data_IF_761609615529
#
_entry.id   IF_761609615529
#
_cell.length_a   1.000
_cell.length_b   1.000
_cell.length_c   1.000
_cell.angle_alpha   90.00
_cell.angle_beta   90.00
_cell.angle_gamma   90.00
#
_symmetry.space_group_name_H-M   'P 1'
#
loop_
_entity.id
_entity.type
_entity.pdbx_description
1 polymer ?
#
# COMPACT_ATOMS: atom_id res chain seq x y z
N UNK A 1 -7.90 10.20 19.70
CA UNK A 1 -8.83 10.57 18.59
C UNK A 1 -8.31 9.01 17.43
N UNK A 2 -9.29 8.56 17.22
CA UNK A 2 -9.35 7.36 16.38
C UNK A 2 -8.71 7.58 15.00
N UNK A 3 -7.32 6.63 15.13
CA UNK A 3 -6.81 6.15 13.91
C UNK A 3 -7.27 5.09 12.53
N UNK A 4 -7.03 5.60 11.64
CA UNK A 4 -7.59 4.84 10.25
C UNK A 4 -6.27 5.11 9.40
N UNK A 5 -5.16 3.67 9.75
CA UNK A 5 -4.03 3.72 8.98
C UNK A 5 -4.09 2.89 7.68
N UNK A 6 -3.65 3.81 6.46
CA UNK A 6 -4.13 2.92 5.36
C UNK A 6 -2.88 2.08 4.83
N UNK A 7 -1.60 2.64 5.60
CA UNK A 7 -0.63 1.50 4.68
C UNK A 7 0.97 1.32 6.34
N UNK A 8 1.36 0.28 6.25
CA UNK A 8 2.39 0.31 6.62
C UNK A 8 3.63 -1.72 6.16
N UNK A 9 4.52 -1.52 6.06
CA UNK A 9 5.27 -2.58 5.51
C UNK A 9 5.93 -3.33 6.82
N UNK A 10 5.16 -3.50 7.96
CA UNK A 10 5.64 -4.00 9.39
C UNK A 10 4.98 -5.83 8.65
N UNK A 11 4.64 -6.30 7.93
CA UNK A 11 4.73 -7.72 7.85
C UNK A 11 5.59 -8.01 7.07
N UNK A 12 6.09 -7.33 5.99
CA UNK A 12 6.74 -7.91 4.87
C UNK A 12 8.20 -7.06 5.86
N UNK A 13 8.39 -6.18 6.69
CA UNK A 13 9.71 -5.93 7.96
C UNK A 13 10.04 -7.56 8.63
N UNK A 14 8.75 -7.91 9.13
CA UNK A 14 9.01 -8.98 9.98
C UNK A 14 9.35 -9.92 9.16
N UNK A 15 9.27 -10.46 8.04
CA UNK A 15 9.42 -11.23 7.16
C UNK A 15 11.44 -11.49 7.06
N UNK A 16 11.38 -10.41 6.49
CA UNK A 16 12.98 -10.44 5.93
C UNK A 16 13.27 -10.07 7.21
N UNK A 17 13.37 -9.51 8.39
CA UNK A 17 14.33 -9.83 9.61
C UNK A 17 14.17 -10.76 9.94
N UNK A 18 13.27 -11.88 10.18
CA UNK A 18 13.12 -12.93 10.51
C UNK A 18 14.06 -14.24 9.94
N UNK A 19 14.46 -13.54 8.52
CA UNK A 19 15.39 -14.30 7.46
C UNK A 19 17.00 -14.30 8.05
N UNK A 20 17.02 -12.86 7.99
CA UNK A 20 18.28 -12.30 8.88
C UNK A 20 18.51 -12.83 10.38
N UNK A 21 17.54 -13.73 11.05
CA UNK A 21 17.75 -14.27 12.48
C UNK A 21 17.26 -12.93 13.28
N UNK A 22 16.71 -11.80 13.05
CA UNK A 22 15.68 -11.39 14.28
C UNK A 22 14.74 -11.91 14.75
N UNK A 23 14.32 -11.84 15.83
CA UNK A 23 12.82 -12.02 17.12
C UNK A 23 12.61 -10.65 16.67
N UNK A 24 11.64 -10.59 15.68
CA UNK A 24 10.47 -9.70 15.25
C UNK A 24 9.00 -10.35 15.36
N UNK A 25 8.19 -9.61 16.16
CA UNK A 25 6.52 -10.14 16.11
C UNK A 25 5.75 -8.97 16.10
N UNK A 26 4.40 -8.83 15.66
CA UNK A 26 3.63 -7.80 15.58
C UNK A 26 3.21 -7.56 16.79
N UNK A 27 3.27 -8.52 17.72
CA UNK A 27 2.37 -7.87 19.37
C UNK A 27 3.30 -6.62 19.52
N UNK A 28 5.04 -7.40 19.92
CA UNK A 28 5.95 -5.92 19.95
C UNK A 28 7.06 -5.92 19.64
N UNK A 29 7.62 -4.71 18.83
CA UNK A 29 8.77 -5.11 17.68
C UNK A 29 9.63 -3.66 18.26
N UNK A 30 11.09 -3.67 17.24
CA UNK A 30 11.77 -2.11 17.17
C UNK A 30 11.40 -1.55 15.99
N UNK A 31 9.95 -2.44 15.37
CA UNK A 31 9.29 -1.23 13.56
C UNK A 31 8.62 -0.02 14.31
N UNK A 32 8.78 0.51 13.88
CA UNK A 32 7.69 1.82 13.59
C UNK A 32 5.71 1.57 13.99
N UNK A 33 5.38 0.54 13.74
CA UNK A 33 4.40 -0.24 13.74
C UNK A 33 4.16 -1.66 14.63
N UNK A 34 3.71 -1.56 15.89
CA UNK A 34 3.24 -2.97 16.54
C UNK A 34 1.86 -2.62 17.16
N UNK A 35 1.63 -3.70 17.85
CA UNK A 35 0.12 -3.53 18.49
C UNK A 35 0.19 -2.94 19.62
N UNK A 36 1.43 -2.63 20.21
CA UNK A 36 1.57 -1.68 21.29
C UNK A 36 1.61 -0.55 21.27
N UNK A 37 2.01 0.01 20.07
CA UNK A 37 2.21 1.08 19.57
C UNK A 37 1.27 2.05 18.92
N UNK A 38 0.30 0.57 18.45
CA UNK A 38 -1.07 1.14 17.64
C UNK A 38 -2.14 1.18 18.81
N UNK A 39 -1.89 0.36 19.70
CA UNK A 39 -3.08 0.52 20.93
C UNK A 39 -2.47 1.56 21.54
N UNK A 40 -1.80 2.58 22.21
CA UNK A 40 -1.16 3.74 22.95
C UNK A 40 -1.51 4.77 21.51
N UNK A 41 -1.64 4.38 20.27
CA UNK A 41 -2.06 5.35 19.06
C UNK A 41 -3.59 5.51 18.96
N UNK A 42 -4.44 5.25 20.23
CA UNK A 42 -5.76 5.13 19.25
C UNK A 42 -6.12 4.45 18.06
N UNK A 43 -5.36 3.20 17.96
CA UNK A 43 -5.36 2.72 16.24
C UNK A 43 -6.76 2.09 16.41
N UNK A 44 -7.78 2.34 15.43
CA UNK A 44 -8.96 1.26 14.93
C UNK A 44 -8.91 0.18 14.04
N UNK A 45 -7.52 0.92 12.65
CA UNK A 45 -7.49 0.10 11.58
C UNK A 45 -6.19 -0.08 11.16
N UNK A 46 -5.56 -0.58 10.72
CA UNK A 46 -4.06 -0.33 10.06
C UNK A 46 -4.31 -1.61 8.77
N UNK A 47 -3.84 -1.35 7.79
CA UNK A 47 -4.14 -1.80 6.47
C UNK A 47 -2.38 -1.91 6.63
N UNK A 48 -2.22 -3.36 6.60
CA UNK A 48 -0.62 -3.93 6.28
C UNK A 48 -0.51 -4.83 4.72
N UNK A 49 0.02 -3.69 4.49
CA UNK A 49 1.17 -4.45 3.15
C UNK A 49 1.39 -5.14 2.83
N UNK A 50 1.62 -6.45 1.84
CA UNK A 50 2.61 -7.11 1.56
C UNK A 50 3.08 -6.50 0.56
N UNK A 51 4.21 -6.19 0.86
CA UNK A 51 5.46 -5.16 0.34
C UNK A 51 6.19 -6.11 -0.33
N UNK A 52 6.93 -5.67 -1.65
CA UNK A 52 8.22 -6.61 -1.95
C UNK A 52 8.54 -5.52 -2.99
N UNK A 53 10.16 -5.84 -3.13
CA UNK A 53 10.75 -5.29 -4.48
C UNK A 53 11.34 -6.22 -5.19
N UNK A 54 10.60 -5.98 -6.14
CA UNK A 54 10.41 -6.76 -7.50
C UNK A 54 11.68 -7.25 -8.06
N UNK A 55 12.44 -6.32 -7.88
CA UNK A 55 13.99 -6.00 -8.77
C UNK A 55 15.42 -7.06 -7.69
N UNK A 56 14.64 -7.38 -6.53
CA UNK A 56 15.54 -8.37 -5.91
C UNK A 56 14.74 -9.13 -5.35
N UNK A 57 13.37 -9.86 -6.05
CA UNK A 57 12.68 -11.14 -5.61
C UNK A 57 12.44 -11.59 -6.98
N UNK A 58 12.84 -13.28 -6.41
CA UNK A 58 12.74 -14.05 -8.08
C UNK A 58 11.91 -14.46 -8.38
N UNK A 59 10.90 -14.82 -7.45
CA UNK A 59 9.08 -15.02 -7.48
C UNK A 59 8.47 -14.27 -6.24
N UNK A 60 7.61 -13.07 -7.57
CA UNK A 60 6.96 -12.31 -6.36
C UNK A 60 5.80 -12.69 -5.94
N UNK A 61 5.02 -14.00 -6.75
CA UNK A 61 4.08 -14.13 -6.08
C UNK A 61 4.16 -15.26 -4.98
N UNK A 62 5.30 -16.59 -5.05
CA UNK A 62 5.24 -16.80 -3.98
C UNK A 62 5.82 -16.08 -2.73
N UNK A 63 6.62 -15.42 -2.96
CA UNK A 63 7.18 -14.58 -1.81
C UNK A 63 6.07 -13.91 -1.05
N UNK A 64 4.87 -13.20 -2.13
CA UNK A 64 4.18 -12.60 -1.26
C UNK A 64 3.00 -13.50 -0.70
N UNK A 65 2.77 -14.67 -1.21
CA UNK A 65 2.02 -16.00 -0.21
C UNK A 65 2.52 -16.24 0.85
N UNK A 66 3.82 -16.59 0.80
CA UNK A 66 4.85 -16.17 1.96
C UNK A 66 4.40 -15.32 3.32
N UNK A 67 4.36 -14.03 3.06
CA UNK A 67 4.28 -12.75 3.47
C UNK A 67 2.47 -13.13 4.19
N UNK A 68 1.65 -13.36 3.30
CA UNK A 68 0.16 -13.75 3.40
C UNK A 68 -0.23 -14.45 4.47
N UNK A 69 1.15 -15.92 4.36
CA UNK A 69 0.77 -16.82 5.44
C UNK A 69 1.43 -15.82 6.92
N UNK A 70 1.92 -15.34 6.48
CA UNK A 70 2.85 -14.63 7.90
C UNK A 70 2.14 -14.26 8.62
N UNK A 71 1.27 -13.15 8.07
CA UNK A 71 0.39 -12.35 8.27
C UNK A 71 -0.76 -12.77 9.32
N UNK A 72 -1.33 -14.03 8.42
CA UNK A 72 -2.21 -14.71 9.30
C UNK A 72 -1.86 -14.64 10.43
N UNK A 73 -0.83 -15.59 10.52
CA UNK A 73 -0.14 -15.75 12.26
C UNK A 73 0.14 -15.47 13.07
N UNK A 74 0.67 -14.32 12.45
CA UNK A 74 0.85 -13.21 13.54
C UNK A 74 -0.67 -12.69 13.93
N UNK A 75 -1.44 -12.11 13.33
CA UNK A 75 -3.02 -12.19 13.68
C UNK A 75 -4.00 -13.29 14.82
N UNK A 76 -3.17 -14.67 14.19
CA UNK A 76 -4.03 -15.51 15.27
C UNK A 76 -3.31 -15.38 16.18
N UNK A 77 -2.21 -15.76 16.64
CA UNK A 77 -1.11 -15.35 18.18
C UNK A 77 -1.80 -13.89 18.70
N UNK A 78 -2.44 -12.67 18.07
CA UNK A 78 -2.56 -11.77 18.87
C UNK A 78 -4.29 -11.44 18.39
N UNK A 79 -5.18 -12.36 18.30
CA UNK A 79 -6.83 -12.59 17.72
C UNK A 79 -7.87 -11.85 19.35
N UNK A 80 -6.59 -11.80 20.10
CA UNK A 80 -7.39 -11.06 21.29
C UNK A 80 -7.90 -9.66 21.33
N UNK A 81 -6.64 -8.93 20.54
CA UNK A 81 -6.35 -7.40 20.44
C UNK A 81 -6.80 -6.94 19.05
N UNK A 82 -6.34 -7.56 17.67
CA UNK A 82 -6.66 -7.48 16.36
C UNK A 82 -7.15 -8.84 15.53
N UNK A 83 -7.84 -8.48 14.52
CA UNK A 83 -8.80 -9.74 13.85
C UNK A 83 -8.76 -8.65 12.12
N UNK A 84 -8.48 -9.67 11.52
CA UNK A 84 -8.57 -9.80 9.67
C UNK A 84 -10.15 -8.94 9.15
N UNK A 85 -10.10 -8.06 8.67
CA UNK A 85 -11.17 -7.69 8.35
C UNK A 85 -11.41 -7.74 6.71
N UNK A 86 -12.77 -8.29 5.89
CA UNK A 86 -12.64 -8.16 4.58
C UNK A 86 -14.12 -7.31 4.50
N UNK A 87 -15.19 -6.76 5.03
CA UNK A 87 -15.99 -5.77 4.99
C UNK A 87 -16.23 -4.84 6.17
N UNK A 88 -16.60 -3.85 5.62
CA UNK A 88 -17.20 -2.39 6.34
C UNK A 88 -17.34 -3.39 7.77
N UNK A 89 -18.73 -4.26 7.96
CA UNK A 89 -19.28 -5.04 8.95
C UNK A 89 -17.89 -5.59 10.04
N UNK A 90 -17.10 -6.03 9.43
CA UNK A 90 -16.23 -6.67 10.21
C UNK A 90 -14.79 -5.85 10.90
N UNK A 91 -15.24 -4.26 10.39
CA UNK A 91 -14.44 -2.94 11.41
C UNK A 91 -15.73 -2.54 12.46
N UNK A 92 -16.81 -2.68 12.36
CA UNK A 92 -17.91 -2.51 12.84
C UNK A 92 -18.00 -3.20 14.33
N UNK A 93 -17.81 -4.92 14.06
CA UNK A 93 -17.64 -5.49 14.99
C UNK A 93 -16.76 -5.58 15.97
N UNK A 94 -15.29 -5.81 15.42
CA UNK A 94 -13.95 -5.52 15.65
C UNK A 94 -14.18 -4.33 16.76
N UNK A 95 -14.34 -3.24 16.42
CA UNK A 95 -14.78 -2.04 17.53
C UNK A 95 -15.70 -2.28 18.03
N UNK A 96 -16.93 -3.06 18.12
CA UNK A 96 -17.64 -3.26 19.70
C UNK A 96 -17.05 -4.22 20.48
N UNK A 97 -15.71 -5.05 19.34
CA UNK A 97 -15.28 -5.69 20.54
C UNK A 97 -14.44 -5.39 21.08
N UNK A 98 -13.79 -3.98 21.23
CA UNK A 98 -12.86 -3.55 21.90
C UNK A 98 -11.75 -3.87 20.87
N UNK A 99 -11.46 -4.82 19.70
CA UNK A 99 -10.49 -5.02 18.79
C UNK A 99 -9.99 -3.87 17.83
N UNK A 100 -8.81 -3.91 17.00
CA UNK A 100 -8.37 -3.32 16.39
C UNK A 100 -8.88 -4.05 15.17
N UNK A 101 -8.45 -3.34 13.72
CA UNK A 101 -8.64 -4.09 12.95
C UNK A 101 -7.81 -3.94 11.65
N UNK A 102 -7.30 -5.25 10.78
CA UNK A 102 -6.60 -5.44 10.20
C UNK A 102 -7.27 -5.22 8.87
N UNK A 103 -6.51 -4.98 7.69
CA UNK A 103 -6.98 -4.63 6.14
C UNK A 103 -5.29 -5.13 5.14
N UNK A 104 -5.70 -5.89 4.84
CA UNK A 104 -4.44 -6.31 3.58
C UNK A 104 -4.27 -5.96 2.52
N UNK A 105 -3.53 -5.65 2.22
CA UNK A 105 -3.22 -4.74 0.77
C UNK A 105 -1.92 -6.03 0.06
N UNK A 106 -1.45 -5.39 -1.24
CA UNK A 106 -0.64 -6.00 -1.81
C UNK A 106 0.32 -4.47 -2.36
N UNK A 107 1.49 -4.67 -1.91
CA UNK A 107 1.82 -3.17 -2.67
C UNK A 107 3.18 -4.18 -3.93
N UNK A 108 3.21 -3.54 -5.01
CA UNK A 108 4.10 -4.12 -5.98
C UNK A 108 3.43 -5.27 -6.97
N UNK A 109 2.93 -4.45 -8.12
CA UNK A 109 2.51 -5.02 -9.45
C UNK A 109 2.97 -5.94 -9.61
N UNK A 110 4.18 -6.57 -9.56
CA UNK A 110 4.77 -7.75 -10.02
C UNK A 110 4.51 -8.99 -9.27
N UNK A 111 3.85 -8.77 -8.29
CA UNK A 111 3.00 -9.86 -7.51
C UNK A 111 1.96 -10.86 -8.46
N UNK A 112 1.36 -10.37 -9.37
CA UNK A 112 -0.02 -10.39 -9.81
C UNK A 112 0.19 -10.21 -12.17
N UNK A 113 1.32 -9.46 -12.09
CA UNK A 113 1.65 -8.83 -13.83
C UNK A 113 1.80 -9.78 -14.81
N UNK A 114 2.32 -11.27 -14.06
CA UNK A 114 2.07 -12.16 -15.10
C UNK A 114 0.60 -12.67 -15.54
N UNK A 115 -0.26 -12.72 -14.72
CA UNK A 115 -1.74 -13.37 -14.48
C UNK A 115 -2.26 -12.79 -13.88
N UNK A 116 -3.16 -11.73 -14.15
CA UNK A 116 -3.93 -11.09 -13.55
C UNK A 116 -5.12 -11.41 -12.37
N UNK A 117 -5.40 -12.76 -13.31
CA UNK A 117 -5.93 -13.64 -12.32
C UNK A 117 -5.75 -14.06 -11.06
N UNK A 118 -4.30 -14.22 -11.15
CA UNK A 118 -3.60 -14.82 -9.80
C UNK A 118 -4.14 -13.50 -8.26
N UNK A 119 -4.82 -12.38 -8.68
CA UNK A 119 -5.55 -11.44 -7.93
C UNK A 119 -6.43 -12.10 -6.42
N UNK A 120 -7.28 -13.09 -7.61
CA UNK A 120 -8.45 -13.99 -6.57
C UNK A 120 -8.06 -14.62 -5.59
N UNK A 121 -6.81 -15.48 -5.66
CA UNK A 121 -6.00 -16.19 -4.74
C UNK A 121 -5.81 -14.97 -4.07
N UNK A 122 -5.45 -13.78 -3.36
CA UNK A 122 -4.83 -13.19 -2.66
C UNK A 122 -6.52 -11.59 -1.85
N UNK A 123 -7.49 -11.90 -3.24
CA UNK A 123 -8.90 -11.55 -2.93
C UNK A 123 -9.36 -12.64 -1.82
N UNK A 124 -9.48 -13.85 -1.96
CA UNK A 124 -9.79 -15.11 -1.12
C UNK A 124 -8.71 -15.19 0.21
N UNK A 125 -7.68 -14.66 0.41
CA UNK A 125 -6.84 -14.54 1.54
C UNK A 125 -7.03 -13.60 2.14
N UNK A 126 -8.38 -12.59 1.56
CA UNK A 126 -8.90 -11.27 2.40
C UNK A 126 -7.72 -9.52 2.03
N UNK A 127 -7.18 -10.02 0.76
CA UNK A 127 -6.67 -9.18 0.09
C UNK A 127 -7.92 -8.08 0.03
N UNK A 128 -7.70 -6.13 0.14
CA UNK A 128 -8.50 -5.39 -0.77
C UNK A 128 -8.32 -4.51 -1.00
N UNK A 129 -7.16 -4.19 -0.55
CA UNK A 129 -6.26 -3.13 -1.59
C UNK A 129 -5.52 -3.36 -2.90
N UNK A 130 -4.87 -3.22 -3.98
CA UNK A 130 -3.27 -3.65 -4.56
C UNK A 130 -3.11 -2.49 -5.20
N UNK A 131 -1.67 -2.40 -5.38
CA UNK A 131 -1.14 -0.88 -5.71
C UNK A 131 -0.46 -1.80 -7.71
N UNK A 132 -0.66 -1.00 -8.45
CA UNK A 132 -0.20 -1.32 -9.97
C UNK A 132 0.96 -1.61 -9.90
N UNK A 133 2.29 -1.09 -9.41
CA UNK A 133 3.49 -0.42 -8.79
C UNK A 133 4.19 -0.25 -7.97
N UNK A 134 5.26 -0.68 -7.48
CA UNK A 134 6.24 0.16 -6.74
C UNK A 134 7.03 1.24 -7.25
N UNK A 135 8.66 1.19 -7.21
CA UNK A 135 9.63 1.61 -8.04
C UNK A 135 9.98 1.66 -9.48
N UNK A 136 9.41 0.46 -9.93
CA UNK A 136 10.26 -0.30 -10.92
C UNK A 136 8.60 -0.42 -12.11
N UNK A 137 9.07 -0.11 -12.99
CA UNK A 137 8.30 -0.13 -14.41
C UNK A 137 7.47 -1.87 -14.22
N UNK A 138 6.80 -2.51 -14.45
CA UNK A 138 6.39 -3.12 -14.62
C UNK A 138 5.65 -4.00 -15.64
N UNK A 139 4.55 -4.86 -16.00
CA UNK A 139 4.30 -5.45 -17.21
C UNK A 139 3.09 -4.71 -17.05
N UNK A 140 2.03 -3.92 -15.64
CA UNK A 140 1.15 -3.43 -15.65
C UNK A 140 1.57 -2.19 -16.09
N UNK A 141 2.29 -1.47 -15.94
CA UNK A 141 2.53 0.51 -15.28
C UNK A 141 3.77 0.46 -15.54
N UNK A 142 3.82 1.94 -15.25
CA UNK A 142 4.96 2.72 -15.32
C UNK A 142 4.38 3.71 -14.05
N UNK A 143 6.19 3.55 -13.09
CA UNK A 143 6.13 3.95 -11.66
C UNK A 143 6.02 5.71 -11.72
N UNK A 144 5.84 6.34 -10.76
CA UNK A 144 5.82 7.69 -10.69
C UNK A 144 7.83 8.31 -10.24
N UNK A 145 8.44 7.03 -9.77
CA UNK A 145 10.17 7.16 -9.61
C UNK A 145 10.19 5.89 -10.13
N UNK A 146 11.69 5.83 -10.97
CA UNK A 146 12.09 4.79 -11.08
C UNK A 146 14.01 4.27 -10.10
N UNK A 147 13.76 3.41 -9.79
CA UNK A 147 14.98 3.09 -8.69
C UNK A 147 14.64 3.27 -7.22
N UNK A 148 15.90 3.92 -6.90
CA UNK A 148 16.17 4.35 -5.67
C UNK A 148 15.70 5.89 -4.98
N UNK A 149 14.74 5.99 -4.46
CA UNK A 149 14.33 7.88 -4.93
C UNK A 149 15.39 8.19 -3.70
N UNK A 150 16.38 7.48 -2.99
CA UNK A 150 16.84 8.22 -1.85
C UNK A 150 18.40 8.46 -2.48
N UNK A 151 18.61 7.43 -3.94
CA UNK A 151 20.14 7.81 -3.88
C UNK A 151 20.49 8.42 -5.33
N UNK A 152 19.62 8.66 -6.09
CA UNK A 152 19.47 9.11 -7.22
C UNK A 152 18.54 10.40 -7.96
N UNK A 153 17.57 11.05 -7.07
CA UNK A 153 16.57 12.08 -7.10
C UNK A 153 16.19 11.79 -8.64
N UNK A 154 15.45 10.20 -8.87
CA UNK A 154 14.88 10.41 -9.89
C UNK A 154 13.08 10.71 -9.85
N UNK A 155 13.00 11.60 -8.99
CA UNK A 155 11.47 12.38 -9.45
C UNK A 155 11.31 12.29 -10.46
N UNK A 156 10.82 11.70 -11.52
CA UNK A 156 10.38 12.07 -12.82
C UNK A 156 8.89 12.56 -13.07
N UNK A 157 9.11 13.88 -12.74
CA UNK A 157 8.27 14.52 -13.05
C UNK A 157 7.46 14.57 -14.41
N UNK A 158 5.71 14.18 -13.65
CA UNK A 158 5.19 14.80 -15.08
C UNK A 158 5.35 12.97 -16.39
N UNK A 159 6.06 11.90 -15.51
CA UNK A 159 5.53 10.65 -16.54
C UNK A 159 4.38 10.16 -16.77
N UNK A 160 3.95 10.67 -18.21
CA UNK A 160 2.55 10.83 -19.02
C UNK A 160 2.62 9.29 -19.54
N UNK A 161 3.52 8.59 -19.69
CA UNK A 161 2.86 7.30 -19.62
C UNK A 161 1.86 6.31 -18.10
N UNK A 162 1.48 5.48 -18.71
CA UNK A 162 0.57 4.88 -17.68
C UNK A 162 0.10 3.82 -17.40
N UNK A 163 -1.04 3.04 -17.29
CA UNK A 163 -1.09 1.14 -17.85
C UNK A 163 -0.83 1.53 -19.27
N UNK A 164 -0.05 -0.17 -18.90
CA UNK A 164 -0.35 -1.08 -20.32
C UNK A 164 -1.51 -1.75 -20.22
N UNK A 165 -1.67 -2.76 -21.42
CA UNK A 165 -2.49 -3.45 -21.72
C UNK A 165 -3.32 -4.27 -20.74
N UNK A 166 -2.12 -4.65 -20.12
CA UNK A 166 -2.39 -5.76 -18.40
C UNK A 166 -2.68 -4.92 -17.79
N UNK A 167 -1.70 -3.87 -17.29
CA UNK A 167 -2.88 -2.99 -16.20
C UNK A 167 -4.04 -2.88 -16.47
N UNK A 168 -4.79 -2.45 -17.64
CA UNK A 168 -6.00 -2.43 -17.92
C UNK A 168 -6.83 -3.27 -17.05
N UNK A 169 -6.08 -4.50 -17.61
CA UNK A 169 -6.96 -6.12 -17.36
C UNK A 169 -6.90 -6.44 -15.62
N UNK A 170 -5.85 -6.01 -15.18
CA UNK A 170 -5.80 -5.77 -13.92
C UNK A 170 -6.83 -4.77 -12.87
N UNK A 171 -7.30 -3.89 -13.44
CA UNK A 171 -8.17 -3.08 -13.00
C UNK A 171 -9.90 -3.51 -12.90
N UNK A 172 -9.64 -4.19 -14.21
CA UNK A 172 -10.80 -5.12 -14.53
C UNK A 172 -11.27 -6.14 -13.57
N UNK A 173 -10.38 -7.01 -13.29
CA UNK A 173 -10.14 -8.09 -12.32
C UNK A 173 -10.24 -7.44 -10.89
N UNK A 174 -9.56 -6.70 -10.81
CA UNK A 174 -9.92 -5.95 -8.92
C UNK A 174 -11.38 -5.59 -9.07
N UNK A 175 -11.81 -4.69 -9.95
CA UNK A 175 -13.61 -3.82 -10.07
C UNK A 175 -14.29 -5.53 -9.67
N UNK A 176 -13.96 -6.73 -10.74
CA UNK A 176 -14.68 -7.52 -10.56
C UNK A 176 -14.90 -8.51 -9.23
N UNK A 177 -13.86 -8.61 -8.41
CA UNK A 177 -13.37 -9.01 -7.23
C UNK A 177 -14.03 -8.04 -6.23
N UNK A 178 -14.18 -6.92 -6.32
CA UNK A 178 -14.75 -5.26 -5.31
C UNK A 178 -13.03 -5.11 -4.71
N UNK A 179 -11.51 -5.54 -4.95
CA UNK A 179 -10.90 -5.09 -4.82
C UNK A 179 -10.34 -3.70 -5.47
N UNK A 180 -10.18 -2.47 -4.41
CA UNK A 180 -9.75 -1.17 -4.43
C UNK A 180 -8.36 -0.93 -5.09
N UNK A 181 -8.61 -0.42 -6.18
CA UNK A 181 -6.89 -0.11 -6.48
C UNK A 181 -6.50 1.36 -6.14
N UNK A 182 -4.98 0.98 -5.66
CA UNK A 182 -4.39 2.15 -4.92
C UNK A 182 -3.19 2.63 -6.18
N UNK A 183 -3.49 4.30 -6.15
CA UNK A 183 -2.50 4.80 -7.67
C UNK A 183 -1.21 5.35 -6.60
N UNK A 184 -1.19 4.97 -5.34
CA UNK A 184 0.20 5.10 -4.51
C UNK A 184 0.99 4.61 -5.63
N UNK A 185 2.34 4.98 -5.38
CA UNK A 185 3.80 5.03 -6.88
C UNK A 185 2.98 5.34 -7.84
N UNK A 186 1.79 5.07 -8.79
CA UNK A 186 1.94 5.17 -10.04
C UNK A 186 2.33 6.73 -10.38
N UNK A 187 2.67 6.61 -12.11
CA UNK A 187 3.31 7.62 -12.44
C UNK A 187 1.78 8.90 -12.82
N UNK A 188 2.15 9.91 -13.10
CA UNK A 188 0.94 10.65 -12.95
C UNK A 188 0.24 10.47 -14.48
N UNK A 189 0.45 9.55 -15.81
CA UNK A 189 -0.44 8.95 -16.61
C UNK A 189 -1.11 8.02 -15.89
N UNK A 190 -0.58 7.22 -15.24
CA UNK A 190 -1.61 5.78 -14.71
C UNK A 190 -2.41 6.44 -13.68
N UNK A 191 -2.19 7.20 -12.71
CA UNK A 191 -3.54 7.95 -12.04
C UNK A 191 -4.48 8.34 -13.07
N UNK A 192 -4.28 9.30 -14.26
CA UNK A 192 -5.35 9.47 -14.71
C UNK A 192 -5.88 8.40 -15.61
N UNK A 193 -5.39 7.63 -16.24
CA UNK A 193 -5.91 6.25 -16.59
C UNK A 193 -6.63 5.22 -16.04
N UNK A 194 -6.01 5.08 -14.28
CA UNK A 194 -7.21 4.55 -13.79
C UNK A 194 -8.29 5.11 -13.17
N UNK A 195 -8.04 6.63 -13.01
CA UNK A 195 -9.44 7.74 -13.08
C UNK A 195 -10.19 7.17 -14.29
N UNK A 196 -10.04 7.05 -15.58
CA UNK A 196 -10.25 6.80 -16.64
C UNK A 196 -11.49 5.52 -16.85
N UNK A 197 -10.78 4.57 -16.41
CA UNK A 197 -11.34 2.91 -16.38
C UNK A 197 -12.00 2.43 -15.27
N UNK A 198 -11.63 3.01 -13.99
CA UNK A 198 -12.30 2.54 -13.00
C UNK A 198 -13.75 3.18 -13.09
N UNK A 199 -14.56 2.52 -12.57
CA UNK A 199 -16.46 2.37 -12.64
C UNK A 199 -16.46 2.94 -11.00
N UNK A 200 -15.42 2.26 -10.22
CA UNK A 200 -16.12 2.22 -8.49
C UNK A 200 -14.70 3.44 -8.23
N UNK A 201 -14.79 3.40 -6.99
CA UNK A 201 -13.85 4.83 -6.24
C UNK A 201 -12.84 3.90 -6.05
N UNK A 202 -11.54 4.86 -5.84
CA UNK A 202 -10.50 4.01 -6.20
C UNK A 202 -9.55 5.08 -5.27
N UNK A 203 -8.11 4.69 -4.18
CA UNK A 203 -7.55 5.36 -3.32
C UNK A 203 -6.51 6.03 -3.60
N UNK A 204 -5.48 6.34 -2.73
CA UNK A 204 -3.61 6.68 -2.61
C UNK A 204 -3.87 6.26 -1.07
N UNK A 205 -3.39 5.14 -0.51
CA UNK A 205 -3.00 4.79 0.86
C UNK A 205 -2.00 5.90 1.70
N UNK A 206 -1.20 5.70 0.25
CA UNK A 206 0.18 7.08 1.48
C UNK A 206 0.71 7.53 0.49
N UNK A 207 0.14 8.95 -0.29
CA UNK A 207 0.60 10.18 -0.79
C UNK A 207 -0.06 11.07 0.09
N UNK A 208 0.59 12.38 -0.47
CA UNK A 208 0.47 14.10 0.49
C UNK A 208 0.22 14.61 -0.98
N UNK A 209 0.11 15.97 -0.88
CA UNK A 209 -0.33 16.95 -1.48
C UNK A 209 0.93 17.70 -2.16
N UNK A 210 1.15 17.14 -3.47
CA UNK A 210 1.96 17.87 -4.33
C UNK A 210 2.19 19.65 -4.20
N UNK A 211 1.35 20.33 -3.91
CA UNK A 211 1.20 21.37 -3.85
C UNK A 211 1.68 22.22 -2.80
N UNK A 212 1.10 21.31 -1.48
CA UNK A 212 1.56 21.74 0.20
C UNK A 212 2.39 21.76 1.01
N UNK A 213 2.47 20.06 0.55
CA UNK A 213 3.77 19.40 1.14
C UNK A 213 4.95 19.39 0.59
N UNK A 214 5.22 18.77 -0.63
CA UNK A 214 6.66 18.77 -1.22
C UNK A 214 6.13 18.55 -2.81
N UNK A 215 6.86 19.01 -3.68
CA UNK A 215 7.15 18.55 -5.11
C UNK A 215 7.37 17.57 -5.34
N UNK A 216 7.34 16.57 -4.77
CA UNK A 216 7.97 14.89 -5.27
C UNK A 216 6.97 14.20 -5.92
N UNK A 217 7.03 13.81 -6.93
CA UNK A 217 6.55 13.42 -8.10
C UNK A 217 5.45 12.10 -7.34
N UNK A 218 6.00 12.00 -6.22
CA UNK A 218 5.13 10.96 -5.87
C UNK A 218 3.89 11.13 -4.55
N UNK A 219 3.79 12.91 -4.56
CA UNK A 219 3.01 13.46 -4.28
C UNK A 219 1.34 13.35 -5.46
N UNK A 220 0.48 14.12 -5.20
CA UNK A 220 -0.48 13.87 -5.49
C UNK A 220 -0.59 14.98 -6.40
N UNK A 221 -1.69 15.97 -7.14
CA UNK A 221 -1.52 17.25 -7.44
C UNK A 221 -2.59 17.71 -7.01
N UNK A 222 -3.31 18.58 -6.74
CA UNK A 222 -4.35 19.35 -6.64
C UNK A 222 -5.84 19.23 -7.14
N UNK A 223 -5.29 18.77 -8.57
CA UNK A 223 -6.51 18.35 -9.58
C UNK A 223 -6.39 16.55 -9.52
N UNK A 224 -5.63 15.82 -9.57
CA UNK A 224 -5.68 14.78 -8.51
C UNK A 224 -6.24 14.11 -7.29
N UNK A 225 -5.94 15.55 -6.18
CA UNK A 225 -6.68 15.00 -5.35
C UNK A 225 -8.34 14.95 -5.44
N UNK A 226 -8.30 16.37 -6.11
CA UNK A 226 -10.33 16.77 -6.46
C UNK A 226 -10.39 15.37 -6.93
N UNK A 227 -9.99 14.79 -8.33
CA UNK A 227 -10.76 13.80 -8.70
C UNK A 227 -10.78 12.70 -7.62
N UNK A 228 -9.66 12.22 -7.24
CA UNK A 228 -9.75 11.37 -6.00
C UNK A 228 -11.02 11.35 -4.91
N UNK A 229 -11.50 12.41 -4.64
CA UNK A 229 -12.32 12.88 -3.45
C UNK A 229 -14.01 12.92 -4.64
N UNK A 230 -13.88 13.20 -5.59
CA UNK A 230 -15.07 13.29 -6.57
C UNK A 230 -15.24 11.70 -6.80
N UNK A 231 -14.39 10.84 -6.92
CA UNK A 231 -14.80 9.56 -7.44
C UNK A 231 -15.03 8.56 -5.66
N UNK A 232 -15.29 9.39 -5.12
CA UNK A 232 -14.98 8.63 -3.29
C UNK A 232 -14.29 8.00 -2.88
N UNK A 233 -13.03 8.52 -3.42
CA UNK A 233 -11.75 8.21 -2.79
C UNK A 233 -11.31 8.39 -1.73
N UNK A 234 -9.89 8.35 -0.85
CA UNK A 234 -9.40 8.82 0.02
C UNK A 234 -8.15 8.75 -0.02
N UNK A 235 -7.29 9.59 0.50
CA UNK A 235 -5.96 10.15 0.61
C UNK A 235 -5.51 10.09 2.08
N UNK A 236 -4.58 8.46 1.88
CA UNK A 236 -3.94 8.53 3.37
C UNK A 236 -2.42 9.34 3.38
N UNK A 237 -2.20 9.75 4.51
CA UNK A 237 -0.47 10.49 4.67
C UNK A 237 0.50 9.42 4.53
N UNK A 238 1.31 10.06 3.93
CA UNK A 238 2.74 8.99 3.73
C UNK A 238 3.68 9.76 4.69
N UNK A 239 4.25 9.57 5.63
CA UNK A 239 4.88 10.27 6.65
C UNK A 239 6.41 10.39 5.88
N UNK A 240 6.91 9.76 4.81
CA UNK A 240 8.45 9.91 4.13
C UNK A 240 8.66 11.22 4.35
N UNK A 241 9.97 11.95 4.94
CA UNK A 241 9.88 13.16 5.22
C UNK A 241 10.03 14.11 4.38
N UNK A 242 11.14 13.54 2.91
CA UNK A 242 10.85 14.08 1.56
C UNK A 242 9.53 14.04 0.99
N UNK A 243 8.67 13.32 1.40
CA UNK A 243 7.12 14.12 0.75
C UNK A 243 6.90 15.11 1.56
N UNK A 244 7.00 15.19 2.98
CA UNK A 244 6.03 16.22 3.81
C UNK A 244 6.96 17.68 3.76
N UNK A 245 8.04 17.39 3.58
CA UNK A 245 9.26 18.73 3.75
C UNK A 245 9.69 19.34 2.20
N UNK A 246 9.86 20.34 2.13
CA UNK A 246 10.23 20.47 0.64
C UNK A 246 11.70 21.12 0.66
N UNK A 247 12.49 21.46 2.06
CA UNK A 247 13.37 22.03 2.18
C UNK A 247 14.54 20.59 2.70
N UNK A 248 13.77 19.26 3.38
CA UNK A 248 14.82 18.53 3.72
C UNK A 248 15.86 18.17 2.37
N UNK A 249 16.86 17.73 2.99
CA UNK A 249 17.83 16.60 2.69
C UNK A 249 18.71 15.76 3.09
N UNK A 250 18.88 14.53 2.09
CA UNK A 250 19.51 13.36 2.44
C UNK A 250 20.72 13.83 3.65
N UNK A 251 20.04 12.63 4.94
CA UNK A 251 21.43 12.65 5.68
C UNK A 251 20.56 13.64 7.11
N UNK A 252 19.67 14.43 6.13
CA UNK A 252 18.94 15.07 7.65
C UNK A 252 18.31 14.57 8.44
N UNK A 253 17.91 14.93 9.94
CA UNK A 253 16.83 14.39 10.79
C UNK A 253 15.69 14.69 10.04
N UNK A 254 14.80 13.35 10.49
CA UNK A 254 13.25 13.74 10.53
C UNK A 254 12.54 14.42 11.09
#
# INVERSE_FOLDING_TARGET
MEVYDLHCDTISAIYEGRKDGKDLSLASSSLQVDLEKMEKGDYRLQTFAIFLDRANTENCFATAGEMTELFKKELEKNRDKISQVYTYQDIQRNKAEGKMSALLSLEEGGIFEKAPEDLRWFYDQGARIATLTWNHENELAYPNCQGDPFKDHPWSWGEERGLKEKGIQALEQMESLGMIPDVSHLSDGGFWDVAKHCRKPFLATHSNARGAASEAARNLTDEMIRTLADRGGILGLNYCVSFVRRDWKPGQPG
#
